data_IF_965777806036
#
_entry.id   IF_965777806036
#
_cell.length_a   1.000
_cell.length_b   1.000
_cell.length_c   1.000
_cell.angle_alpha   90.00
_cell.angle_beta   90.00
_cell.angle_gamma   90.00
#
_symmetry.space_group_name_H-M   'P 1'
#
loop_
_entity.id
_entity.type
_entity.pdbx_description
1 polymer ?
#
# COMPACT_ATOMS: atom_id res chain seq x y z
N UNK A 1 21.05 -8.12 26.78
CA UNK A 1 19.77 -8.42 26.73
C UNK A 1 18.98 -8.34 25.72
N UNK A 2 18.33 -8.85 25.05
CA UNK A 2 17.27 -8.37 23.98
C UNK A 2 16.20 -8.18 24.92
N UNK A 3 15.94 -6.27 24.66
CA UNK A 3 14.41 -6.14 25.27
C UNK A 3 13.26 -7.10 24.18
N UNK A 4 13.18 -7.73 23.39
CA UNK A 4 12.38 -8.22 22.72
C UNK A 4 11.67 -9.01 23.78
N UNK A 5 12.85 -9.79 24.50
CA UNK A 5 12.58 -11.26 25.00
C UNK A 5 11.97 -11.22 26.49
N UNK A 6 12.36 -9.52 26.87
CA UNK A 6 11.96 -8.99 27.96
C UNK A 6 10.36 -8.84 28.16
N UNK A 7 9.79 -8.09 26.68
CA UNK A 7 8.32 -7.99 26.43
C UNK A 7 7.60 -8.77 26.75
N UNK A 8 8.15 -10.07 25.63
CA UNK A 8 7.38 -11.25 25.76
C UNK A 8 7.12 -11.96 27.21
N UNK A 9 8.01 -11.87 27.95
CA UNK A 9 7.85 -12.73 29.00
C UNK A 9 6.83 -11.79 30.00
N UNK A 10 6.72 -10.57 29.69
CA UNK A 10 5.66 -9.52 30.54
C UNK A 10 4.34 -9.35 30.29
N UNK A 11 4.48 -10.29 29.20
CA UNK A 11 2.70 -9.97 28.40
C UNK A 11 2.03 -11.29 28.53
N UNK A 12 2.67 -12.46 28.98
CA UNK A 12 2.21 -13.63 29.41
C UNK A 12 1.91 -14.59 28.53
N UNK A 13 2.67 -14.47 26.75
CA UNK A 13 1.87 -14.47 25.70
C UNK A 13 2.42 -16.22 25.85
N UNK A 14 1.80 -17.58 25.66
CA UNK A 14 2.11 -18.94 25.66
C UNK A 14 2.64 -19.04 24.00
N UNK A 15 4.06 -19.60 23.86
CA UNK A 15 4.01 -19.94 22.42
C UNK A 15 4.09 -19.07 21.44
N UNK A 16 5.15 -17.84 21.86
CA UNK A 16 5.18 -16.94 20.33
C UNK A 16 6.83 -17.13 20.15
N UNK A 17 6.67 -17.55 18.74
CA UNK A 17 8.07 -17.98 18.58
C UNK A 17 8.68 -17.06 17.70
N UNK A 18 9.35 -16.09 18.05
CA UNK A 18 10.08 -15.25 17.83
C UNK A 18 11.03 -15.53 16.47
N UNK A 19 10.09 -15.25 15.59
CA UNK A 19 10.47 -15.32 14.00
C UNK A 19 11.21 -13.97 13.88
N UNK A 20 12.69 -14.44 13.99
CA UNK A 20 13.37 -13.77 13.12
C UNK A 20 13.34 -13.34 11.55
N UNK A 21 12.70 -12.28 10.84
CA UNK A 21 12.53 -12.31 9.51
C UNK A 21 13.66 -11.67 9.20
N UNK A 22 14.77 -11.95 8.38
CA UNK A 22 15.66 -11.87 7.86
C UNK A 22 14.98 -10.94 7.11
N UNK A 23 16.25 -9.76 7.14
CA UNK A 23 16.25 -8.56 6.63
C UNK A 23 16.04 -8.79 5.18
N UNK A 24 14.94 -7.98 4.73
CA UNK A 24 14.17 -8.35 3.64
C UNK A 24 15.23 -8.61 2.49
N UNK A 25 15.13 -9.73 1.83
CA UNK A 25 15.83 -10.48 0.58
C UNK A 25 16.41 -9.30 -0.55
N UNK A 26 15.85 -8.11 -0.05
CA UNK A 26 15.59 -6.88 -1.27
C UNK A 26 18.00 -6.50 -1.24
N UNK A 27 18.31 -7.71 -2.13
CA UNK A 27 19.94 -7.44 -1.99
C UNK A 27 20.07 -5.51 -2.54
N UNK A 28 20.99 -4.99 -1.46
CA UNK A 28 21.14 -3.72 -1.42
C UNK A 28 21.52 -3.36 -3.02
N UNK A 29 22.19 -3.86 -3.60
CA UNK A 29 22.74 -3.49 -5.29
C UNK A 29 21.05 -3.55 -6.68
N UNK A 30 20.07 -4.55 -5.72
CA UNK A 30 18.85 -4.49 -6.63
C UNK A 30 17.28 -3.63 -6.03
N UNK A 31 17.89 -2.30 -5.27
CA UNK A 31 16.94 -1.81 -4.85
C UNK A 31 15.26 -1.51 -5.97
N UNK A 32 14.29 -2.24 -5.45
CA UNK A 32 13.31 -1.72 -6.52
C UNK A 32 12.99 -0.35 -6.75
N UNK A 33 13.05 0.13 -8.09
CA UNK A 33 12.47 1.37 -8.41
C UNK A 33 11.05 1.65 -8.63
N UNK A 34 10.49 2.19 -7.78
CA UNK A 34 8.83 2.37 -7.39
C UNK A 34 8.63 3.45 -7.59
N UNK A 35 7.54 3.88 -8.70
CA UNK A 35 7.25 4.91 -9.08
C UNK A 35 5.58 5.32 -9.23
N UNK A 36 5.15 6.37 -9.26
CA UNK A 36 3.74 6.59 -8.82
C UNK A 36 3.54 8.04 -9.96
N UNK A 37 2.43 8.38 -10.37
CA UNK A 37 2.19 9.19 -11.17
C UNK A 37 1.32 10.35 -10.24
N UNK A 38 0.97 11.60 -10.15
CA UNK A 38 0.09 12.29 -9.76
C UNK A 38 -0.21 13.15 -10.43
N UNK A 39 -1.70 13.10 -11.25
CA UNK A 39 -2.18 13.20 -12.22
C UNK A 39 -2.87 14.86 -11.88
N UNK A 40 -2.82 15.00 -10.58
CA UNK A 40 -3.56 16.73 -10.18
C UNK A 40 -2.12 17.59 -9.84
N UNK A 41 -0.88 17.37 -10.00
CA UNK A 41 0.25 17.69 -9.25
C UNK A 41 0.09 19.35 -9.63
N UNK A 42 -0.57 20.07 -11.13
CA UNK A 42 -0.29 21.11 -11.49
C UNK A 42 -1.78 21.86 -10.67
N UNK A 43 -2.76 21.13 -10.11
CA UNK A 43 -3.65 22.10 -9.48
C UNK A 43 -3.83 22.49 -8.08
N UNK A 44 -4.27 23.13 -7.54
CA UNK A 44 -4.41 23.68 -6.74
C UNK A 44 -5.88 23.76 -5.96
N UNK A 45 -6.05 22.71 -4.68
CA UNK A 45 -7.24 22.65 -3.86
C UNK A 45 -7.69 23.99 -3.81
N UNK A 46 -7.73 24.83 -3.48
CA UNK A 46 -8.31 25.93 -2.96
C UNK A 46 -8.56 27.37 -4.41
N UNK A 47 -8.35 26.90 -5.37
CA UNK A 47 -8.87 27.56 -6.70
C UNK A 47 -9.34 26.96 -8.23
N UNK A 48 -9.83 24.90 -7.43
CA UNK A 48 -9.96 24.38 -8.66
C UNK A 48 -11.36 24.28 -8.58
N UNK A 49 -12.15 24.03 -9.19
CA UNK A 49 -13.72 23.34 -8.91
C UNK A 49 -13.45 22.44 -9.23
N UNK A 50 -14.22 21.13 -7.84
CA UNK A 50 -14.49 20.05 -8.11
C UNK A 50 -14.78 19.42 -9.27
N UNK A 51 -15.65 19.66 -10.34
CA UNK A 51 -15.59 19.56 -11.70
C UNK A 51 -14.25 18.95 -12.44
N UNK A 52 -13.61 19.93 -11.99
CA UNK A 52 -12.09 19.95 -12.45
C UNK A 52 -11.27 18.58 -12.43
N UNK A 53 -10.99 18.28 -10.94
CA UNK A 53 -11.07 17.12 -10.58
C UNK A 53 -11.34 15.73 -11.17
N UNK A 54 -13.04 15.80 -11.23
CA UNK A 54 -13.75 14.81 -11.91
C UNK A 54 -13.26 14.58 -13.33
N UNK A 55 -13.21 15.95 -13.89
CA UNK A 55 -12.39 16.00 -15.89
C UNK A 55 -11.45 14.77 -15.80
N UNK A 56 -10.35 15.55 -14.79
CA UNK A 56 -8.74 15.29 -14.96
C UNK A 56 -8.50 13.69 -14.59
N UNK A 57 -9.51 13.35 -13.64
CA UNK A 57 -9.61 11.92 -13.28
C UNK A 57 -9.97 11.11 -14.26
N UNK A 58 -11.37 11.39 -15.00
CA UNK A 58 -11.55 10.36 -15.82
C UNK A 58 -11.08 10.34 -17.17
N UNK A 59 -10.42 11.54 -17.56
CA UNK A 59 -9.13 11.20 -18.58
C UNK A 59 -8.19 11.03 -18.54
N UNK A 60 -7.50 10.79 -17.05
CA UNK A 60 -6.61 9.33 -16.29
C UNK A 60 -7.39 8.17 -16.14
N UNK A 61 -8.75 8.12 -16.42
CA UNK A 61 -9.02 6.77 -16.26
C UNK A 61 -9.09 6.33 -18.12
N UNK A 62 -9.48 7.07 -18.67
CA UNK A 62 -9.56 6.60 -19.87
C UNK A 62 -8.55 6.03 -20.42
N UNK A 63 -7.30 7.28 -20.19
CA UNK A 63 -5.85 6.55 -21.16
C UNK A 63 -5.69 5.18 -20.17
N UNK A 64 -5.88 4.93 -19.35
CA UNK A 64 -5.33 3.47 -18.67
C UNK A 64 -6.70 2.91 -18.94
N UNK A 65 -7.83 2.90 -19.92
CA UNK A 65 -8.78 1.85 -20.22
C UNK A 65 -8.54 0.62 -19.92
N UNK A 66 -7.18 -0.18 -20.89
CA UNK A 66 -7.21 -1.27 -20.62
C UNK A 66 -6.45 -1.98 -19.27
N UNK A 67 -6.52 -1.09 -18.47
CA UNK A 67 -5.89 -1.74 -17.01
C UNK A 67 -6.86 -1.68 -15.69
N UNK A 68 -7.17 -2.63 -15.35
CA UNK A 68 -8.11 -2.72 -14.00
C UNK A 68 -8.13 -1.68 -13.00
N UNK A 69 -9.12 -1.28 -12.61
CA UNK A 69 -8.84 0.08 -11.64
C UNK A 69 -8.89 -0.40 -9.73
N UNK A 70 -8.34 -0.63 -8.99
CA UNK A 70 -8.15 -1.16 -7.69
C UNK A 70 -8.11 0.34 -6.96
N UNK A 71 -8.93 0.52 -6.04
CA UNK A 71 -9.75 1.72 -5.35
C UNK A 71 -8.88 1.48 -3.78
N UNK A 72 -8.00 2.27 -2.81
CA UNK A 72 -7.98 1.46 -1.37
C UNK A 72 -7.96 2.45 -0.62
N UNK A 73 -8.26 2.22 0.60
CA UNK A 73 -8.47 3.71 1.14
C UNK A 73 -8.11 2.91 3.10
N UNK A 74 -7.69 4.01 3.81
CA UNK A 74 -7.47 3.50 5.10
C UNK A 74 -7.88 4.22 6.19
N UNK A 75 -9.08 4.03 7.17
CA UNK A 75 -9.63 4.74 8.34
C UNK A 75 -9.63 4.42 9.53
N UNK A 76 -9.20 5.62 10.05
CA UNK A 76 -9.14 5.69 11.24
C UNK A 76 -10.48 6.68 12.18
N UNK A 77 -10.64 6.03 13.19
CA UNK A 77 -11.62 6.92 14.40
C UNK A 77 -10.70 6.04 15.76
N UNK A 78 -11.41 6.99 16.50
CA UNK A 78 -11.30 6.31 18.40
C UNK A 78 -11.23 4.80 18.35
N UNK A 79 -11.84 3.90 18.30
CA UNK A 79 -12.24 2.51 18.58
C UNK A 79 -11.99 1.87 17.17
N UNK A 80 -11.89 2.62 16.03
CA UNK A 80 -12.06 1.43 14.82
C UNK A 80 -10.16 2.09 13.80
N UNK A 81 -9.86 1.19 13.19
CA UNK A 81 -8.85 0.98 12.61
C UNK A 81 -9.28 0.35 11.25
N UNK A 82 -9.21 0.47 10.52
CA UNK A 82 -9.52 -0.60 8.60
C UNK A 82 -8.88 0.06 7.67
N UNK A 83 -8.72 -0.54 6.76
CA UNK A 83 -8.34 -0.37 5.70
C UNK A 83 -9.71 -1.51 4.15
N UNK A 84 -9.89 -0.87 3.07
CA UNK A 84 -10.90 -1.42 2.14
C UNK A 84 -9.92 -1.03 1.07
N UNK A 85 -10.23 -2.17 -0.08
CA UNK A 85 -10.09 -2.60 -1.40
C UNK A 85 -10.94 -2.36 -2.10
N UNK A 86 -11.54 -1.97 -3.45
CA UNK A 86 -12.52 -2.10 -4.15
C UNK A 86 -11.92 -2.33 -5.42
N UNK A 87 -12.89 -3.17 -5.56
CA UNK A 87 -12.18 -3.95 -7.41
C UNK A 87 -13.50 -3.81 -8.24
N UNK A 88 -13.78 -3.46 -9.17
CA UNK A 88 -15.26 -3.44 -9.78
C UNK A 88 -15.91 -2.71 -8.84
N UNK A 89 -17.13 -3.59 -8.62
CA UNK A 89 -18.41 -3.61 -7.44
C UNK A 89 -18.11 -4.91 -6.71
N UNK A 90 -16.60 -4.83 -6.20
CA UNK A 90 -16.52 -5.83 -5.13
C UNK A 90 -15.81 -5.56 -3.98
N UNK A 91 -16.04 -5.17 -2.90
CA UNK A 91 -15.01 -4.41 -1.50
C UNK A 91 -14.84 -5.66 -0.54
N UNK A 92 -13.21 -5.18 -0.59
CA UNK A 92 -12.85 -6.30 0.16
C UNK A 92 -12.24 -5.32 1.85
N UNK A 93 -13.01 -5.41 2.81
CA UNK A 93 -12.34 -4.73 3.85
C UNK A 93 -11.58 -5.39 5.04
N UNK A 94 -11.00 -5.03 5.84
CA UNK A 94 -9.87 -5.49 6.94
C UNK A 94 -9.73 -4.56 7.90
N UNK A 95 -10.18 -5.47 9.20
CA UNK A 95 -9.98 -4.47 10.43
C UNK A 95 -8.55 -4.92 10.91
N UNK A 96 -8.03 -3.76 11.65
CA UNK A 96 -6.63 -3.75 11.96
C UNK A 96 -6.64 -3.77 13.51
N UNK A 97 -5.71 -3.75 14.34
CA UNK A 97 -5.99 -3.14 15.40
C UNK A 97 -6.02 -2.05 16.03
N UNK A 98 -6.55 -1.11 16.64
CA UNK A 98 -6.32 0.49 16.85
C UNK A 98 -5.51 1.02 17.58
N UNK A 99 -4.45 0.78 17.83
CA UNK A 99 -3.03 0.95 18.34
C UNK A 99 -1.81 1.50 16.94
N UNK A 100 -2.86 0.62 15.47
CA UNK A 100 -1.89 1.06 14.85
C UNK A 100 -2.40 2.35 13.73
N UNK A 101 -1.10 3.08 13.04
CA UNK A 101 -1.62 4.43 12.29
C UNK A 101 -2.46 4.49 10.93
N UNK A 102 -2.77 5.49 10.70
CA UNK A 102 -3.54 5.45 9.35
C UNK A 102 -2.54 5.63 8.53
N UNK A 103 -1.60 5.54 8.42
CA UNK A 103 -0.19 5.32 7.70
C UNK A 103 -0.37 3.54 7.49
N UNK A 104 -0.05 3.42 8.74
CA UNK A 104 -0.39 1.63 8.46
C UNK A 104 -1.50 0.64 7.85
N UNK A 105 -2.72 1.36 8.24
CA UNK A 105 -4.29 1.16 7.40
C UNK A 105 -4.07 1.30 5.85
N UNK A 106 -3.61 2.77 5.92
CA UNK A 106 -2.95 2.90 4.20
C UNK A 106 -2.32 1.76 3.43
N UNK A 107 -1.06 1.72 4.46
CA UNK A 107 -0.21 0.83 3.89
C UNK A 107 -0.33 -0.48 3.45
N UNK A 108 -1.56 -1.13 4.34
CA UNK A 108 -2.16 -2.39 4.04
C UNK A 108 -2.96 -2.58 2.96
N UNK A 109 -3.51 -1.51 3.37
CA UNK A 109 -4.94 -1.02 1.71
C UNK A 109 -4.29 -1.32 0.86
N UNK A 110 -2.94 -0.97 -0.13
CA UNK A 110 -2.05 -0.98 -1.08
C UNK A 110 -1.42 -2.26 -0.75
N UNK A 111 -1.07 -3.29 -0.11
CA UNK A 111 -0.58 -4.54 0.32
C UNK A 111 -1.39 -5.25 -0.12
N UNK A 112 -2.75 -5.19 0.65
CA UNK A 112 -3.85 -6.13 0.51
C UNK A 112 -4.20 -6.11 -1.30
N UNK A 113 -4.49 -4.65 -2.16
CA UNK A 113 -4.71 -4.73 -3.49
C UNK A 113 -3.72 -5.51 -4.20
N UNK A 114 -2.29 -5.48 -3.38
CA UNK A 114 -1.47 -6.15 -4.61
C UNK A 114 -1.38 -7.90 -4.23
N UNK A 115 -1.79 -7.81 -3.50
CA UNK A 115 -2.15 -9.65 -2.98
C UNK A 115 -3.26 -10.01 -3.92
N UNK A 116 -4.29 -9.73 -3.86
CA UNK A 116 -5.37 -9.43 -4.82
C UNK A 116 -4.84 -9.72 -6.45
N UNK A 117 -3.64 -8.31 -6.44
CA UNK A 117 -3.66 -9.17 -7.83
C UNK A 117 -2.80 -10.50 -8.05
N UNK A 118 -1.89 -10.56 -7.25
CA UNK A 118 -0.93 -11.64 -7.52
C UNK A 118 -1.93 -12.84 -7.81
N UNK A 119 -3.33 -12.94 -6.77
CA UNK A 119 -4.22 -14.18 -6.73
C UNK A 119 -5.04 -14.24 -8.47
N UNK A 120 -5.56 -12.93 -8.86
CA UNK A 120 -6.61 -13.50 -9.63
C UNK A 120 -6.82 -11.93 -10.77
N UNK A 121 -6.16 -11.06 -10.89
CA UNK A 121 -6.06 -9.99 -11.64
C UNK A 121 -5.62 -10.36 -12.88
N UNK A 122 -5.79 -9.73 -13.92
CA UNK A 122 -5.29 -9.56 -14.98
C UNK A 122 -3.53 -8.92 -15.19
N UNK A 123 -3.00 -8.30 -15.27
CA UNK A 123 -1.57 -8.35 -16.10
C UNK A 123 -1.54 -6.74 -16.26
N UNK A 124 -2.26 -6.14 -16.09
CA UNK A 124 -2.22 -4.52 -16.21
C UNK A 124 -3.56 -4.13 -14.75
N UNK A 125 -2.74 -3.51 -14.17
CA UNK A 125 -3.95 -2.97 -13.20
C UNK A 125 -3.44 -1.06 -12.70
N UNK A 126 -4.35 -0.37 -12.17
CA UNK A 126 -3.97 0.88 -11.74
C UNK A 126 -4.42 0.82 -10.46
N UNK A 127 -3.71 1.00 -8.92
CA UNK A 127 -3.93 0.84 -7.95
C UNK A 127 -4.21 2.88 -7.68
N UNK A 128 -5.58 3.04 -7.57
CA UNK A 128 -5.65 4.45 -6.88
C UNK A 128 -5.78 4.54 -5.75
N UNK A 129 -5.01 5.43 -4.79
CA UNK A 129 -5.13 5.99 -3.39
C UNK A 129 -4.33 7.27 -3.17
N UNK A 130 -5.00 7.67 -2.05
CA UNK A 130 -4.92 9.44 -1.32
C UNK A 130 -3.52 8.99 -0.25
N UNK A 131 -3.01 7.85 -0.48
CA UNK A 131 -2.15 8.24 0.88
C UNK A 131 -0.73 8.63 0.47
N UNK A 132 -0.36 9.45 0.33
CA UNK A 132 0.94 10.46 -0.46
C UNK A 132 1.83 9.85 0.55
N UNK A 133 1.34 9.91 1.86
CA UNK A 133 3.27 9.62 2.59
C UNK A 133 3.24 7.97 2.37
N UNK A 134 2.24 6.95 1.64
CA UNK A 134 2.77 5.81 1.32
C UNK A 134 3.50 5.55 0.56
N UNK A 135 3.07 6.42 -0.62
CA UNK A 135 3.67 6.56 -1.67
C UNK A 135 5.22 7.14 -2.04
N UNK A 136 5.39 8.10 -0.96
CA UNK A 136 6.41 8.71 -0.69
C UNK A 136 7.37 8.11 -0.27
N UNK A 137 6.90 6.53 1.29
CA UNK A 137 7.59 5.94 2.17
C UNK A 137 8.09 4.88 0.63
N UNK A 138 6.95 4.41 -0.19
CA UNK A 138 7.81 2.95 -0.92
C UNK A 138 8.99 3.73 -1.99
N UNK A 139 8.92 4.92 -2.42
CA UNK A 139 9.96 5.54 -3.57
C UNK A 139 11.08 5.56 -2.54
N UNK A 140 10.73 6.26 -1.34
CA UNK A 140 12.08 6.93 -0.84
C UNK A 140 12.61 5.65 0.35
N UNK A 141 12.38 4.34 0.04
CA UNK A 141 12.92 2.89 0.79
C UNK A 141 13.97 3.63 1.52
N UNK A 142 14.46 2.79 2.42
CA UNK A 142 15.51 2.81 3.28
C UNK A 142 15.71 1.69 4.35
N UNK A 143 16.70 1.12 4.87
CA UNK A 143 16.79 -0.17 5.85
C UNK A 143 15.89 0.39 7.44
N UNK A 144 15.42 1.54 7.06
CA UNK A 144 14.87 2.05 8.37
C UNK A 144 12.73 1.90 8.26
N UNK A 145 12.50 1.35 6.81
CA UNK A 145 11.26 1.38 6.23
C UNK A 145 10.59 0.31 7.44
N UNK A 146 8.75 1.09 7.31
CA UNK A 146 7.94 0.62 8.23
C UNK A 146 7.37 -0.74 6.98
N UNK A 147 7.48 -1.69 8.35
CA UNK A 147 7.67 -3.08 7.50
C UNK A 147 6.82 -3.79 6.62
N UNK A 148 5.09 -3.11 6.99
CA UNK A 148 4.17 -3.17 5.89
C UNK A 148 4.78 -2.43 4.36
N UNK A 149 5.23 -1.24 4.62
CA UNK A 149 5.74 -0.81 3.18
C UNK A 149 6.70 -1.50 3.05
N UNK A 150 7.53 -2.40 3.47
CA UNK A 150 8.90 -3.05 2.88
C UNK A 150 8.07 -4.35 1.98
N UNK A 151 7.47 -4.68 3.15
CA UNK A 151 6.43 -6.00 2.40
C UNK A 151 5.49 -5.35 1.01
N UNK A 152 5.31 -4.57 1.11
CA UNK A 152 4.42 -3.78 -0.04
C UNK A 152 5.43 -3.46 -1.36
N UNK A 153 6.68 -3.37 -1.10
CA UNK A 153 7.40 -3.01 -2.19
C UNK A 153 8.10 -4.33 -2.80
N UNK A 154 8.51 -6.03 -1.99
CA UNK A 154 8.71 -6.68 -2.53
C UNK A 154 8.00 -7.33 -3.17
N UNK A 155 6.29 -7.90 -2.70
CA UNK A 155 5.51 -7.82 -3.34
C UNK A 155 5.32 -7.31 -4.96
N UNK A 156 5.54 -5.93 -4.74
CA UNK A 156 5.34 -5.03 -6.23
C UNK A 156 6.62 -5.41 -7.31
N UNK A 157 7.73 -5.79 -6.42
CA UNK A 157 9.01 -6.52 -6.82
C UNK A 157 8.44 -7.52 -8.07
N UNK A 158 8.15 -8.68 -7.08
CA UNK A 158 7.70 -9.91 -7.84
C UNK A 158 6.67 -9.76 -8.64
N UNK A 159 5.39 -9.25 -8.50
CA UNK A 159 4.33 -8.58 -9.61
C UNK A 159 5.00 -8.22 -11.37
N UNK A 160 5.99 -7.22 -10.92
CA UNK A 160 6.85 -6.83 -12.05
C UNK A 160 7.70 -7.95 -12.74
N UNK A 161 8.56 -8.38 -12.19
CA UNK A 161 9.47 -9.73 -12.82
C UNK A 161 8.45 -10.40 -13.31
N UNK A 162 7.36 -10.76 -12.54
CA UNK A 162 6.12 -11.57 -13.62
C UNK A 162 5.72 -11.32 -14.41
N UNK A 163 6.33 -10.02 -15.02
CA UNK A 163 5.35 -9.36 -16.11
C UNK A 163 4.16 -8.51 -15.79
N UNK A 164 3.58 -8.72 -14.59
CA UNK A 164 2.73 -7.46 -14.32
C UNK A 164 3.12 -5.98 -14.67
N UNK A 165 1.90 -5.51 -14.84
CA UNK A 165 2.18 -3.71 -15.46
C UNK A 165 0.84 -3.39 -14.62
N UNK A 166 1.60 -2.74 -13.64
CA UNK A 166 1.04 -1.87 -12.00
C UNK A 166 1.48 -0.12 -12.00
N UNK A 167 0.18 0.81 -12.20
CA UNK A 167 0.75 2.07 -12.01
C UNK A 167 -0.29 2.14 -11.23
N UNK A 168 0.85 2.90 -10.35
CA UNK A 168 0.16 4.03 -8.92
C UNK A 168 -0.02 5.67 -9.18
#
# INVERSE_FOLDING_TARGET
>A
MDRKKFLVSELDLPNVDIQQRNALQLQPWNTPRFNYIIPFASYSNSTVAPVVFQRVFASHRSQYSGYSAIYTDGSKRADYLGCGVVIQDIMHGYRLDTSCSVFTAEAVAIYGALQLIDSNMPRKNCIYTDSMSVLEALENYNDRCHLVACNTLDITSRLYRNGFKIIF
#
